data_IF_790174132921
#
_entry.id   IF_790174132921
#
_cell.length_a   1.000
_cell.length_b   1.000
_cell.length_c   1.000
_cell.angle_alpha   90.00
_cell.angle_beta   90.00
_cell.angle_gamma   90.00
#
_symmetry.space_group_name_H-M   'P 1'
#
loop_
_entity.id
_entity.type
_entity.pdbx_description
1 polymer ?
#
# COMPACT_ATOMS: atom_id res chain seq x y z
N UNK A 1 -4.38 -7.76 -4.21
CA UNK A 1 -4.96 -6.30 -3.75
C UNK A 1 -4.07 -5.45 -4.28
N UNK A 2 -4.76 -4.54 -5.34
CA UNK A 2 -4.69 -3.26 -5.86
C UNK A 2 -4.12 -2.30 -5.21
N UNK A 3 -3.11 -1.91 -4.41
CA UNK A 3 -3.00 -0.73 -3.29
C UNK A 3 -2.55 0.78 -4.43
N UNK A 4 -3.35 1.54 -4.91
CA UNK A 4 -3.12 2.54 -5.84
C UNK A 4 -2.83 3.63 -4.64
N UNK A 5 -1.19 3.72 -5.01
CA UNK A 5 -0.38 5.25 -4.52
C UNK A 5 -0.94 6.59 -5.69
N UNK A 6 -1.41 7.10 -4.21
CA UNK A 6 -1.85 8.50 -4.65
C UNK A 6 -0.78 9.31 -4.24
N UNK A 7 0.10 10.22 -4.85
CA UNK A 7 0.68 11.52 -4.61
C UNK A 7 0.31 12.57 -5.64
N UNK A 8 -0.27 13.30 -6.08
CA UNK A 8 0.51 14.63 -6.42
C UNK A 8 -0.72 15.63 -6.20
N UNK A 9 -0.48 17.15 -6.19
CA UNK A 9 -1.37 18.30 -5.92
C UNK A 9 -2.36 18.30 -6.99
N UNK A 10 -3.54 19.20 -6.81
CA UNK A 10 -5.05 19.34 -7.37
C UNK A 10 -4.83 20.54 -8.48
N UNK A 11 -4.97 20.24 -9.49
CA UNK A 11 -6.05 22.09 -9.74
C UNK A 11 -6.65 21.15 -11.17
N UNK A 12 -7.96 21.73 -11.10
CA UNK A 12 -8.69 20.76 -11.67
C UNK A 12 -9.37 22.20 -12.99
N UNK A 13 -9.50 21.39 -14.29
CA UNK A 13 -10.42 22.56 -15.05
C UNK A 13 -11.65 21.00 -15.99
N UNK A 14 -12.42 21.77 -15.56
CA UNK A 14 -13.66 20.93 -15.85
C UNK A 14 -13.86 21.26 -17.85
N UNK A 15 -14.80 20.35 -18.33
CA UNK A 15 -15.38 20.06 -19.73
C UNK A 15 -16.07 19.11 -20.19
N UNK A 16 -17.35 19.16 -20.04
CA UNK A 16 -18.46 17.80 -20.48
C UNK A 16 -18.25 17.66 -21.90
N UNK A 17 -18.76 16.57 -22.15
CA UNK A 17 -19.59 15.59 -23.55
C UNK A 17 -18.35 15.36 -24.43
N UNK A 18 -19.12 13.67 -24.87
CA UNK A 18 -19.69 12.88 -25.22
C UNK A 18 -19.18 11.71 -25.81
N UNK A 19 -20.37 10.81 -25.53
CA UNK A 19 -19.98 9.16 -25.73
C UNK A 19 -19.64 9.08 -27.30
N UNK A 20 -18.40 8.40 -26.94
CA UNK A 20 -17.52 7.13 -28.20
C UNK A 20 -16.92 5.90 -27.89
N UNK A 21 -16.79 5.23 -28.81
CA UNK A 21 -16.79 4.22 -28.86
C UNK A 21 -14.94 3.78 -28.48
N UNK A 22 -14.50 2.47 -27.56
CA UNK A 22 -13.44 2.02 -27.02
C UNK A 22 -12.20 2.20 -27.10
N UNK A 23 -12.05 2.43 -28.82
CA UNK A 23 -10.69 3.11 -29.19
C UNK A 23 -10.19 4.33 -29.51
N UNK A 24 -11.79 5.17 -29.53
CA UNK A 24 -11.24 6.38 -29.33
C UNK A 24 -10.76 7.14 -28.07
N UNK A 25 -11.04 6.58 -26.85
CA UNK A 25 -10.55 6.74 -25.54
C UNK A 25 -8.95 6.84 -25.16
N UNK A 26 -8.46 5.52 -25.83
CA UNK A 26 -6.94 4.93 -25.47
C UNK A 26 -6.43 5.94 -26.53
N UNK A 27 -6.59 6.58 -27.69
CA UNK A 27 -5.77 7.48 -28.40
C UNK A 27 -5.72 8.63 -27.18
N UNK A 28 -7.00 9.30 -26.82
CA UNK A 28 -6.75 10.37 -26.24
C UNK A 28 -5.85 10.07 -24.56
N UNK A 29 -6.13 9.40 -23.97
CA UNK A 29 -5.41 8.98 -22.76
C UNK A 29 -3.96 8.64 -23.33
N UNK A 30 -3.43 8.33 -24.18
CA UNK A 30 -2.01 8.49 -24.27
C UNK A 30 -1.46 9.90 -24.70
N UNK A 31 -2.12 11.48 -25.57
CA UNK A 31 -2.00 12.47 -25.43
C UNK A 31 -1.89 13.41 -24.36
N UNK A 32 -3.01 12.84 -23.24
CA UNK A 32 -2.88 13.77 -22.24
C UNK A 32 -1.88 13.39 -20.85
N UNK A 33 -1.62 12.24 -20.76
CA UNK A 33 -0.40 11.72 -19.90
C UNK A 33 0.82 11.68 -20.43
N UNK A 34 1.56 12.08 -21.30
CA UNK A 34 2.71 11.57 -21.88
C UNK A 34 3.67 10.51 -21.50
N UNK A 35 2.90 10.00 -21.70
CA UNK A 35 3.62 7.96 -20.76
C UNK A 35 4.29 7.77 -22.12
N UNK A 36 5.59 7.28 -21.95
CA UNK A 36 6.82 7.36 -22.93
C UNK A 36 6.82 5.45 -22.69
N UNK A 37 6.28 4.70 -23.38
CA UNK A 37 6.07 3.70 -23.08
C UNK A 37 7.04 3.31 -24.78
N UNK A 38 8.39 2.77 -24.58
CA UNK A 38 9.81 2.08 -25.66
C UNK A 38 9.46 0.75 -25.67
N UNK A 39 8.65 0.00 -26.72
CA UNK A 39 9.21 -0.96 -26.64
C UNK A 39 10.70 -1.53 -27.40
N UNK A 40 11.38 -2.21 -26.81
CA UNK A 40 12.54 -2.45 -27.39
C UNK A 40 12.29 -3.80 -27.86
N UNK A 41 12.50 -3.64 -29.20
CA UNK A 41 12.92 -4.58 -29.74
C UNK A 41 14.05 -5.05 -30.19
N UNK A 42 14.83 -5.98 -29.97
CA UNK A 42 16.29 -5.98 -30.23
C UNK A 42 16.33 -7.62 -30.83
N UNK A 43 16.20 -7.70 -32.28
CA UNK A 43 17.22 -8.49 -32.95
C UNK A 43 18.88 -7.54 -32.81
N UNK A 44 19.79 -8.91 -32.67
CA UNK A 44 21.25 -8.57 -32.64
C UNK A 44 21.58 -9.67 -32.49
N UNK A 45 22.10 -10.40 -33.47
CA UNK A 45 23.50 -11.76 -33.18
C UNK A 45 24.53 -11.08 -32.94
N UNK A 46 25.34 -11.60 -32.25
CA UNK A 46 26.76 -12.37 -32.49
C UNK A 46 27.00 -13.66 -31.17
N UNK A 47 27.77 -14.36 -31.96
CA UNK A 47 28.21 -15.27 -31.18
C UNK A 47 29.30 -15.38 -30.66
N UNK A 48 29.80 -16.02 -29.61
CA UNK A 48 31.02 -16.87 -29.55
C UNK A 48 30.99 -17.79 -28.29
N UNK A 49 31.55 -19.10 -28.48
CA UNK A 49 31.48 -20.34 -28.22
C UNK A 49 32.18 -21.17 -26.62
N UNK A 50 31.58 -20.89 -25.81
CA UNK A 50 31.91 -21.88 -24.54
C UNK A 50 31.10 -21.95 -23.72
N UNK A 51 29.59 -21.74 -23.51
CA UNK A 51 28.37 -22.36 -22.38
C UNK A 51 27.22 -23.01 -22.82
N UNK A 52 27.58 -24.37 -23.55
CA UNK A 52 26.44 -24.89 -24.11
C UNK A 52 25.63 -25.80 -22.88
N UNK A 53 26.13 -25.68 -21.88
CA UNK A 53 25.36 -26.46 -21.20
C UNK A 53 24.80 -25.85 -20.06
N UNK A 54 24.62 -24.52 -19.58
CA UNK A 54 23.89 -23.50 -18.76
C UNK A 54 22.51 -22.89 -19.73
N UNK A 55 22.96 -23.04 -20.85
CA UNK A 55 22.13 -21.90 -21.51
C UNK A 55 20.81 -22.94 -21.95
N UNK A 56 20.55 -24.22 -21.93
CA UNK A 56 19.94 -25.40 -22.11
C UNK A 56 18.62 -24.89 -21.11
N UNK A 57 19.35 -25.44 -19.93
CA UNK A 57 18.18 -25.73 -18.47
C UNK A 57 18.01 -24.24 -18.17
N UNK A 58 18.55 -22.88 -18.66
CA UNK A 58 17.90 -21.58 -18.53
C UNK A 58 16.90 -21.63 -19.25
N UNK A 59 16.88 -21.52 -20.79
CA UNK A 59 15.84 -21.61 -21.64
C UNK A 59 14.55 -22.18 -21.43
N UNK A 60 14.77 -23.52 -20.93
CA UNK A 60 13.98 -23.95 -20.74
C UNK A 60 13.03 -23.64 -19.32
N UNK A 61 13.59 -23.45 -18.70
CA UNK A 61 12.57 -22.38 -17.49
C UNK A 61 12.10 -21.35 -17.66
N UNK A 62 12.59 -21.04 -18.70
CA UNK A 62 12.48 -19.12 -18.99
C UNK A 62 11.02 -19.78 -20.25
N UNK A 63 10.53 -20.22 -20.87
CA UNK A 63 9.48 -20.87 -21.74
C UNK A 63 8.41 -21.26 -20.69
N UNK A 64 8.45 -21.85 -20.11
CA UNK A 64 7.87 -22.63 -18.47
C UNK A 64 7.09 -21.01 -17.88
N UNK A 65 7.56 -20.24 -17.55
CA UNK A 65 7.50 -19.38 -17.01
C UNK A 65 6.55 -18.63 -17.34
N UNK A 66 6.94 -18.12 -18.59
CA UNK A 66 6.11 -17.42 -19.66
C UNK A 66 5.04 -17.62 -20.23
N UNK A 67 5.11 -19.04 -19.93
CA UNK A 67 3.60 -20.28 -20.46
C UNK A 67 3.07 -19.72 -19.40
N UNK A 68 3.10 -19.70 -18.21
CA UNK A 68 2.16 -19.80 -16.63
C UNK A 68 2.32 -17.81 -16.20
N UNK A 69 2.49 -17.10 -17.43
CA UNK A 69 2.17 -15.39 -17.12
C UNK A 69 2.70 -15.15 -15.97
N UNK A 70 3.95 -15.88 -15.40
CA UNK A 70 4.90 -15.43 -14.18
C UNK A 70 5.78 -14.08 -14.93
N UNK A 71 5.53 -12.79 -14.04
CA UNK A 71 6.07 -11.75 -14.72
C UNK A 71 7.83 -12.07 -14.46
N UNK A 72 8.43 -12.21 -15.60
CA UNK A 72 10.01 -12.36 -15.84
C UNK A 72 10.43 -10.85 -14.51
N UNK A 73 10.40 -10.86 -13.27
CA UNK A 73 11.03 -10.04 -12.92
C UNK A 73 12.81 -10.57 -12.31
N UNK A 74 13.37 -9.93 -13.51
CA UNK A 74 14.99 -9.79 -13.71
C UNK A 74 15.84 -10.99 -13.51
N UNK A 75 16.15 -11.28 -14.45
CA UNK A 75 17.28 -12.94 -14.91
C UNK A 75 18.37 -12.35 -15.37
N UNK A 76 18.52 -10.88 -15.30
CA UNK A 76 20.16 -10.66 -15.46
C UNK A 76 21.00 -10.52 -13.46
N UNK A 77 21.75 -11.68 -13.23
CA UNK A 77 22.31 -11.84 -11.92
C UNK A 77 23.56 -10.96 -12.17
N UNK A 78 23.64 -10.46 -12.79
CA UNK A 78 24.99 -9.90 -13.03
C UNK A 78 24.81 -8.39 -12.75
N UNK A 79 23.15 -7.62 -13.04
CA UNK A 79 22.54 -6.63 -12.34
C UNK A 79 21.16 -6.86 -12.01
N UNK A 80 20.91 -7.12 -10.81
CA UNK A 80 19.53 -7.74 -10.65
C UNK A 80 18.77 -5.91 -10.23
N UNK A 81 17.44 -5.63 -10.95
CA UNK A 81 16.45 -4.86 -10.33
C UNK A 81 16.38 -4.81 -9.14
N UNK A 82 16.62 -3.76 -7.92
CA UNK A 82 16.19 -3.58 -6.85
C UNK A 82 15.12 -2.78 -6.90
N UNK A 83 14.32 -2.49 -6.48
CA UNK A 83 13.21 -1.77 -6.22
C UNK A 83 13.69 -0.84 -5.02
N UNK A 84 13.45 0.61 -5.73
CA UNK A 84 13.91 2.01 -4.84
C UNK A 84 13.08 1.82 -3.13
N UNK A 85 12.11 1.34 -3.21
CA UNK A 85 10.97 1.35 -2.12
C UNK A 85 10.87 -0.67 -2.05
N UNK A 86 11.04 -0.64 -1.09
CA UNK A 86 10.90 -1.83 0.09
C UNK A 86 10.48 -2.18 1.18
N UNK A 87 8.95 -2.23 1.05
CA UNK A 87 8.27 -1.76 2.23
C UNK A 87 7.72 -2.96 2.79
N UNK A 88 7.93 -3.12 4.33
CA UNK A 88 7.25 -4.35 5.04
C UNK A 88 5.93 -3.96 5.70
N UNK A 89 4.66 -4.74 5.59
CA UNK A 89 3.63 -4.70 5.93
C UNK A 89 3.52 -5.27 7.49
N UNK A 90 3.24 -4.26 8.29
CA UNK A 90 2.66 -5.14 10.04
C UNK A 90 1.09 -5.04 9.63
N UNK A 91 0.47 -5.50 9.43
CA UNK A 91 -0.80 -6.15 9.72
C UNK A 91 -0.87 -6.27 11.56
N UNK A 92 -1.63 -5.41 12.28
CA UNK A 92 -1.97 -5.60 13.77
C UNK A 92 -3.07 -5.73 13.82
N UNK A 93 -4.06 -6.26 13.15
CA UNK A 93 -5.74 -6.04 13.50
C UNK A 93 -5.61 -7.32 14.25
N UNK A 94 -6.35 -7.28 15.70
CA UNK A 94 -6.61 -8.37 16.61
C UNK A 94 -4.98 -8.75 17.42
N UNK A 95 -3.94 -8.34 16.86
CA UNK A 95 -2.81 -9.16 17.55
C UNK A 95 -1.37 -8.27 17.26
N UNK A 96 -1.52 -6.91 17.91
CA UNK A 96 -0.34 -5.95 18.04
C UNK A 96 1.03 -6.60 18.40
N UNK A 97 2.42 -6.32 17.88
CA UNK A 97 3.07 -6.92 18.03
C UNK A 97 3.54 -5.60 19.53
N UNK A 98 4.19 -6.46 20.25
CA UNK A 98 4.66 -5.90 21.94
C UNK A 98 5.64 -4.62 21.23
N UNK A 99 5.61 -3.60 22.16
CA UNK A 99 6.29 -2.30 21.65
C UNK A 99 8.26 -2.89 21.76
N UNK A 100 8.14 -3.71 22.57
CA UNK A 100 9.29 -4.22 22.80
C UNK A 100 9.82 -5.00 21.85
N UNK A 101 9.21 -5.36 21.12
CA UNK A 101 9.73 -6.07 19.87
C UNK A 101 9.69 -5.25 18.79
N UNK A 102 9.44 -4.09 18.40
CA UNK A 102 9.98 -3.51 17.26
C UNK A 102 11.40 -3.19 17.19
N UNK A 103 12.03 -2.84 18.62
CA UNK A 103 13.75 -2.91 18.97
C UNK A 103 14.15 -3.98 18.59
N UNK A 104 13.60 -5.10 18.17
CA UNK A 104 14.90 -6.07 17.49
C UNK A 104 13.90 -6.39 15.80
N UNK A 105 13.00 -6.16 15.25
CA UNK A 105 12.62 -6.37 13.92
C UNK A 105 12.67 -5.19 13.15
N UNK A 106 12.61 -4.04 14.06
CA UNK A 106 13.07 -3.13 12.49
C UNK A 106 14.62 -2.72 12.42
N UNK A 107 15.54 -2.90 13.12
CA UNK A 107 16.94 -3.40 12.68
C UNK A 107 16.91 -4.56 11.99
N UNK A 108 16.84 -5.78 12.06
CA UNK A 108 16.72 -6.77 11.24
C UNK A 108 15.92 -6.19 9.99
N UNK A 109 15.01 -5.93 9.68
CA UNK A 109 14.03 -5.63 8.23
C UNK A 109 14.96 -4.42 7.80
N UNK A 110 15.79 -3.64 8.14
CA UNK A 110 16.52 -2.86 7.95
C UNK A 110 18.00 -2.94 7.11
N UNK A 111 18.57 -4.24 7.92
CA UNK A 111 19.59 -5.69 7.61
C UNK A 111 19.35 -6.04 6.21
N UNK A 112 17.82 -6.44 6.43
CA UNK A 112 17.34 -6.80 4.96
C UNK A 112 17.11 -5.85 3.64
N UNK A 113 17.38 -4.89 4.07
CA UNK A 113 17.01 -3.95 2.91
C UNK A 113 15.96 -3.02 3.17
N UNK A 114 15.28 -3.28 4.02
CA UNK A 114 13.65 -2.33 4.15
C UNK A 114 13.75 -0.95 3.81
N UNK A 115 13.28 -0.11 3.20
CA UNK A 115 13.19 1.28 2.87
C UNK A 115 12.08 2.02 4.29
N UNK A 116 11.12 1.01 4.23
CA UNK A 116 9.89 1.86 5.15
C UNK A 116 9.21 0.35 5.55
N UNK A 117 7.91 0.87 6.15
CA UNK A 117 6.97 -0.28 6.90
C UNK A 117 5.59 0.64 6.54
N UNK A 118 4.56 -0.87 6.31
CA UNK A 118 3.64 -0.02 6.18
C UNK A 118 2.62 -0.26 7.10
N UNK A 119 2.02 0.33 7.85
CA UNK A 119 1.03 -0.18 9.61
C UNK A 119 -0.39 -0.07 8.81
N UNK A 120 -0.81 -0.95 9.07
CA UNK A 120 -2.70 -1.42 9.04
C UNK A 120 -2.60 -1.66 10.46
N UNK A 121 -2.91 -0.78 11.61
CA UNK A 121 -3.64 -0.28 12.73
C UNK A 121 -5.09 -1.24 13.58
N UNK A 122 -6.32 -0.61 12.60
CA UNK A 122 -7.41 -1.09 12.13
C UNK A 122 -8.23 -0.85 13.95
N UNK A 123 -8.46 -1.18 14.85
CA UNK A 123 -8.86 -1.39 16.26
C UNK A 123 -8.13 -1.55 16.90
N UNK A 124 -6.19 -1.19 16.44
CA UNK A 124 -5.03 -1.14 17.83
C UNK A 124 -4.58 0.01 17.80
N UNK A 125 -5.46 0.71 17.11
CA UNK A 125 -5.00 2.17 17.02
C UNK A 125 -5.58 3.16 18.82
N UNK A 126 -5.26 3.60 19.53
CA UNK A 126 -5.50 4.96 20.47
C UNK A 126 -6.48 5.79 20.12
N UNK A 127 -7.88 5.68 19.24
CA UNK A 127 -9.21 6.25 18.58
C UNK A 127 -9.35 7.28 20.24
N UNK A 128 -9.47 8.49 20.24
CA UNK A 128 -10.26 8.98 20.55
C UNK A 128 -11.90 10.00 20.09
N UNK A 129 -12.78 10.38 20.82
CA UNK A 129 -13.58 11.40 20.56
C UNK A 129 -14.82 10.20 20.18
N UNK A 130 -15.35 10.64 18.74
CA UNK A 130 -16.94 9.88 18.23
C UNK A 130 -15.92 8.16 18.18
N UNK A 131 -14.50 8.11 17.97
CA UNK A 131 -14.44 6.65 17.59
C UNK A 131 -14.08 5.97 18.75
N UNK A 132 -14.17 6.41 20.28
CA UNK A 132 -13.54 6.34 21.77
C UNK A 132 -14.08 4.79 21.90
N UNK A 133 -15.27 3.98 21.38
CA UNK A 133 -15.57 2.74 21.37
C UNK A 133 -14.44 1.57 20.65
N UNK A 134 -14.19 2.13 19.33
CA UNK A 134 -13.34 1.24 18.11
C UNK A 134 -12.38 0.74 18.85
N UNK A 135 -11.59 1.53 20.32
CA UNK A 135 -10.12 0.11 19.84
C UNK A 135 -10.16 -0.50 21.27
N UNK A 136 -9.73 -1.44 20.55
CA UNK A 136 -9.95 -3.36 21.64
C UNK A 136 -8.83 -2.81 22.82
N UNK A 137 -9.19 -4.03 23.53
CA UNK A 137 -8.64 -3.76 24.84
C UNK A 137 -7.01 -4.17 24.94
N UNK A 138 -6.44 -4.69 23.83
CA UNK A 138 -5.04 -4.35 23.81
C UNK A 138 -4.81 -3.32 22.92
N UNK A 139 -5.12 -2.59 22.43
CA UNK A 139 -5.01 -1.63 21.51
C UNK A 139 -3.57 -0.67 22.26
N UNK A 140 -2.72 -0.25 21.34
CA UNK A 140 -1.49 0.72 21.79
C UNK A 140 -1.87 1.69 22.45
N UNK A 141 -1.14 2.04 23.44
CA UNK A 141 -1.12 3.67 24.24
C UNK A 141 -0.63 4.86 23.04
N UNK A 142 -0.87 5.61 23.15
CA UNK A 142 -0.52 6.85 22.31
C UNK A 142 1.22 7.18 22.36
N UNK A 143 1.98 6.97 23.54
CA UNK A 143 3.31 6.78 24.04
C UNK A 143 3.65 5.35 23.18
N UNK A 144 3.16 4.22 23.02
CA UNK A 144 4.06 3.41 22.30
C UNK A 144 3.97 3.80 20.84
N UNK A 145 2.53 4.53 20.30
CA UNK A 145 2.58 4.71 19.06
C UNK A 145 3.99 5.47 18.36
N UNK A 146 3.79 6.80 19.41
CA UNK A 146 5.74 7.87 19.66
C UNK A 146 6.88 6.56 19.47
N UNK A 147 6.90 5.73 20.19
CA UNK A 147 7.95 4.68 20.45
C UNK A 147 8.50 3.91 19.04
N UNK A 148 7.42 3.43 18.36
CA UNK A 148 7.21 2.89 17.15
C UNK A 148 7.59 4.02 16.32
N UNK A 149 6.98 5.03 15.91
CA UNK A 149 7.42 6.38 15.30
C UNK A 149 8.93 6.58 15.26
N UNK A 150 9.44 6.47 16.57
CA UNK A 150 10.80 7.26 17.08
C UNK A 150 11.83 6.41 16.67
N UNK A 151 12.23 5.24 16.77
CA UNK A 151 12.67 4.19 16.36
C UNK A 151 12.27 3.71 14.91
N UNK A 152 11.40 4.27 14.50
CA UNK A 152 11.24 3.93 12.82
C UNK A 152 12.23 5.08 12.10
N UNK A 153 12.02 6.46 12.58
CA UNK A 153 12.76 7.33 11.80
C UNK A 153 14.37 7.14 12.51
N UNK A 154 14.37 6.78 13.67
CA UNK A 154 16.01 6.72 13.82
C UNK A 154 16.81 5.48 12.81
N UNK A 155 15.75 4.59 12.57
CA UNK A 155 16.27 3.79 11.23
C UNK A 155 16.20 4.23 9.98
N UNK A 156 15.27 5.22 9.59
CA UNK A 156 15.11 5.63 8.17
C UNK A 156 14.60 4.91 7.53
N UNK A 157 13.14 4.30 8.50
CA UNK A 157 12.31 3.50 7.65
C UNK A 157 11.33 4.43 7.60
N UNK A 158 10.56 4.87 6.40
CA UNK A 158 9.38 5.66 5.59
C UNK A 158 8.35 4.77 6.76
N UNK A 159 7.47 5.33 7.33
CA UNK A 159 6.15 5.32 7.67
C UNK A 159 5.06 5.27 7.12
N UNK A 160 4.50 4.51 5.97
CA UNK A 160 3.05 4.63 5.77
C UNK A 160 1.79 4.17 6.60
N UNK A 161 1.23 4.66 6.85
CA UNK A 161 -0.43 4.43 7.29
C UNK A 161 -1.39 4.06 6.24
N UNK A 162 -2.18 2.65 6.36
CA UNK A 162 -2.70 1.88 6.11
C UNK A 162 -4.01 2.05 6.42
N UNK A 163 -4.94 2.84 5.63
CA UNK A 163 -6.33 2.70 6.31
C UNK A 163 -7.28 2.73 5.33
N UNK A 164 -8.32 1.98 5.95
CA UNK A 164 -9.31 1.07 5.34
C UNK A 164 -10.26 2.24 4.89
N UNK A 165 -10.68 2.59 3.88
CA UNK A 165 -11.78 3.71 3.30
C UNK A 165 -13.04 3.51 2.99
N UNK A 166 -13.74 2.11 2.66
CA UNK A 166 -14.65 1.56 2.22
C UNK A 166 -15.14 0.45 2.89
N UNK A 167 -14.42 -0.80 2.37
CA UNK A 167 -14.30 -2.40 2.55
C UNK A 167 -13.36 -2.33 3.99
N UNK A 168 -13.26 -3.84 4.70
CA UNK A 168 -12.84 -3.99 5.92
C UNK A 168 -12.96 -3.13 6.88
N UNK A 169 -13.69 -2.52 7.19
CA UNK A 169 -14.04 -1.55 8.25
C UNK A 169 -15.08 -2.32 9.45
N UNK A 170 -14.86 -3.54 9.32
CA UNK A 170 -15.42 -4.80 10.63
C UNK A 170 -15.47 -3.90 11.62
N UNK A 171 -14.30 -3.52 12.04
CA UNK A 171 -14.17 -2.97 13.53
C UNK A 171 -14.17 -1.58 14.04
N UNK A 172 -14.65 -1.00 12.90
CA UNK A 172 -15.81 0.31 13.42
C UNK A 172 -16.95 -0.32 13.25
N UNK A 173 -17.68 -1.07 12.11
CA UNK A 173 -19.20 -1.11 11.78
C UNK A 173 -19.61 -2.24 12.78
N UNK A 174 -19.32 -3.25 13.36
CA UNK A 174 -19.34 -3.79 14.32
C UNK A 174 -20.33 -3.20 15.19
N UNK A 175 -19.88 -1.74 16.13
CA UNK A 175 -19.79 -1.18 17.11
C UNK A 175 -21.32 -0.32 16.73
N UNK A 176 -22.73 -0.78 17.39
CA UNK A 176 -23.96 -0.35 17.48
C UNK A 176 -24.08 1.21 16.65
N UNK A 177 -23.79 1.95 17.09
CA UNK A 177 -23.61 3.48 16.76
C UNK A 177 -23.13 3.65 15.79
N UNK A 178 -22.52 2.78 15.00
CA UNK A 178 -21.84 2.85 13.49
C UNK A 178 -22.59 2.23 12.83
N UNK A 179 -23.93 1.27 12.82
CA UNK A 179 -24.72 0.77 11.49
C UNK A 179 -25.22 1.81 10.93
N UNK A 180 -25.32 2.58 10.64
CA UNK A 180 -26.23 3.81 10.02
C UNK A 180 -25.10 3.89 9.28
N UNK A 181 -23.83 3.30 8.77
CA UNK A 181 -22.90 4.12 7.90
C UNK A 181 -22.68 2.69 6.74
N UNK A 182 -23.16 1.38 7.73
CA UNK A 182 -23.02 0.25 6.76
C UNK A 182 -23.83 0.41 5.56
N UNK A 183 -23.08 -0.07 4.49
CA UNK A 183 -23.72 -0.33 2.71
C UNK A 183 -24.97 -1.36 3.26
N UNK A 184 -24.76 -2.27 3.30
CA UNK A 184 -25.60 -3.38 3.59
C UNK A 184 -26.25 -3.94 5.20
N UNK A 185 -27.33 -3.13 5.91
CA UNK A 185 -27.81 -2.91 7.13
C UNK A 185 -27.17 -4.16 7.88
N UNK A 186 -27.43 -5.39 7.38
CA UNK A 186 -26.81 -6.95 8.22
C UNK A 186 -25.42 -7.17 7.87
N UNK A 187 -24.21 -6.27 7.54
CA UNK A 187 -23.41 -6.93 7.25
C UNK A 187 -21.88 -5.68 7.30
N UNK A 188 -21.54 -5.70 8.42
CA UNK A 188 -20.16 -4.87 9.15
C UNK A 188 -19.02 -4.36 8.11
N UNK A 189 -19.19 -5.47 7.22
CA UNK A 189 -17.55 -5.41 6.30
C UNK A 189 -17.79 -3.91 5.58
N UNK A 190 -18.72 -3.05 5.06
CA UNK A 190 -18.39 -2.19 4.29
C UNK A 190 -19.20 -1.19 4.37
N UNK A 191 -18.69 0.38 4.31
CA UNK A 191 -19.47 1.35 4.84
C UNK A 191 -20.24 2.10 3.33
N UNK A 192 -21.47 2.61 3.64
CA UNK A 192 -21.76 3.54 2.25
C UNK A 192 -21.63 4.59 1.87
N UNK A 193 -21.02 4.65 0.30
CA UNK A 193 -20.38 5.48 0.05
C UNK A 193 -20.82 6.66 -0.64
N UNK A 194 -22.32 6.03 -0.23
CA UNK A 194 -23.13 7.39 -1.22
C UNK A 194 -23.82 8.03 0.13
N UNK A 195 -23.70 7.77 0.95
CA UNK A 195 -24.23 8.26 2.35
C UNK A 195 -22.97 9.70 2.86
N UNK A 196 -23.12 11.15 3.27
CA UNK A 196 -22.27 11.84 3.14
C UNK A 196 -21.58 11.84 4.73
N UNK A 197 -22.38 11.41 5.86
CA UNK A 197 -21.63 10.98 7.04
C UNK A 197 -20.76 9.68 6.89
N UNK A 198 -20.52 8.91 6.08
CA UNK A 198 -19.63 8.33 5.61
C UNK A 198 -18.26 8.81 5.85
N UNK A 199 -18.31 9.64 5.10
CA UNK A 199 -17.16 10.52 4.42
C UNK A 199 -16.47 11.21 6.01
N UNK A 200 -17.45 11.75 6.47
CA UNK A 200 -16.97 11.91 8.07
C UNK A 200 -16.27 10.95 9.04
N UNK A 201 -16.87 10.05 8.80
CA UNK A 201 -16.07 8.67 10.26
C UNK A 201 -14.92 8.60 9.16
N UNK A 202 -14.53 8.02 7.56
CA UNK A 202 -13.31 8.07 7.27
C UNK A 202 -12.51 9.13 7.59
N UNK A 203 -13.13 10.51 7.29
CA UNK A 203 -11.79 11.81 7.89
C UNK A 203 -11.48 11.78 9.16
N UNK A 204 -12.47 11.24 10.09
CA UNK A 204 -11.94 11.13 11.34
C UNK A 204 -10.60 9.57 12.16
N UNK A 205 -10.88 8.48 11.05
CA UNK A 205 -10.19 7.72 11.51
C UNK A 205 -8.39 8.36 10.62
N UNK A 206 -8.86 9.22 9.30
CA UNK A 206 -7.66 9.31 8.68
C UNK A 206 -6.84 10.59 9.11
N UNK A 207 -7.50 11.51 10.01
CA UNK A 207 -7.28 12.68 10.88
C UNK A 207 -6.60 11.77 12.09
N UNK A 208 -7.01 10.92 12.83
CA UNK A 208 -6.43 10.41 13.89
C UNK A 208 -5.11 9.15 13.45
N UNK A 209 -5.75 8.15 12.66
CA UNK A 209 -4.40 7.25 12.44
C UNK A 209 -3.22 7.76 11.40
N UNK A 210 -3.50 9.01 10.71
CA UNK A 210 -2.78 9.50 9.21
C UNK A 210 -2.12 10.54 9.77
N UNK A 211 -1.96 11.44 10.95
CA UNK A 211 -2.01 12.50 11.42
C UNK A 211 -0.76 12.37 11.89
N UNK A 212 -0.49 11.12 12.74
CA UNK A 212 0.90 11.04 13.49
C UNK A 212 2.00 10.67 12.92
N UNK A 213 1.90 10.81 11.83
CA UNK A 213 3.08 10.62 10.48
C UNK A 213 3.52 11.48 9.78
N UNK A 214 2.48 13.20 10.14
CA UNK A 214 3.19 14.08 9.43
C UNK A 214 3.92 15.34 10.31
N UNK A 215 3.67 15.06 11.58
CA UNK A 215 4.21 16.06 12.91
C UNK A 215 5.37 15.90 13.24
N UNK A 216 6.34 16.83 12.22
CA UNK A 216 7.84 16.78 12.08
C UNK A 216 8.18 17.60 13.37
N UNK A 217 7.49 18.06 14.56
CA UNK A 217 7.03 18.78 15.45
C UNK A 217 6.39 18.39 17.17
N UNK A 218 6.94 17.65 17.45
CA UNK A 218 6.74 17.05 18.73
C UNK A 218 7.70 18.23 19.67
N UNK A 219 7.68 19.24 20.04
CA UNK A 219 7.96 20.03 21.06
C UNK A 219 7.47 20.40 21.99
#
# INVERSE_FOLDING_TARGET
MYGLHYTHSYQFKSTRNKEGTSEGTAEQLKQNYKINVKFVDHQSQFRTETDSVVEEDNKVVYDTDQSLGIPLVNLNLDSPYIPKQRIVHFDLKGAPLQPSFYRKIFPMIKNMGATGILLEYEDMFPYTGILKSVPAHNAYTIEQIKEILVLADELKLEVIPLVQTFGHLEYVLKHSEFIKYREVPGSPQALCPSRNASTDIILEIVNQSGVCFCCRNFT
#
